data_IF_754379938009
#
_entry.id   IF_754379938009
#
_cell.length_a   1.000
_cell.length_b   1.000
_cell.length_c   1.000
_cell.angle_alpha   90.00
_cell.angle_beta   90.00
_cell.angle_gamma   90.00
#
_symmetry.space_group_name_H-M   'P 1'
#
loop_
_entity.id
_entity.type
_entity.pdbx_description
1 polymer ?
#
# COMPACT_ATOMS: atom_id res chain seq x y z
N UNK A 1 -4.32 3.51 -17.25
CA UNK A 1 -3.02 2.14 -17.46
C UNK A 1 -3.29 1.21 -18.59
N UNK A 2 -2.54 0.99 -19.53
CA UNK A 2 -3.15 -0.49 -20.13
C UNK A 2 -3.36 -1.66 -20.03
N UNK A 3 -4.63 -2.14 -19.66
CA UNK A 3 -5.06 -3.39 -19.49
C UNK A 3 -4.94 -4.54 -20.62
N UNK A 4 -3.84 -5.22 -20.31
CA UNK A 4 -3.94 -6.34 -20.80
C UNK A 4 -4.86 -8.37 -20.78
N UNK A 5 -4.37 -8.69 -21.15
CA UNK A 5 -5.74 -9.95 -20.96
C UNK A 5 -4.85 -11.39 -20.58
N UNK A 6 -5.40 -11.71 -19.29
CA UNK A 6 -4.50 -13.01 -18.50
C UNK A 6 -5.74 -14.16 -18.67
N UNK A 7 -5.27 -15.10 -19.32
CA UNK A 7 -5.64 -16.40 -19.35
C UNK A 7 -5.70 -17.30 -18.30
N UNK A 8 -6.70 -17.44 -17.09
CA UNK A 8 -6.53 -18.52 -16.23
C UNK A 8 -7.52 -19.68 -16.25
N UNK A 9 -6.77 -21.23 -16.36
CA UNK A 9 -7.78 -21.98 -15.95
C UNK A 9 -7.73 -22.19 -14.62
N UNK A 10 -9.38 -22.55 -13.83
CA UNK A 10 -9.63 -23.04 -12.75
C UNK A 10 -10.79 -23.97 -12.58
N UNK A 11 -10.63 -24.24 -11.21
CA UNK A 11 -11.64 -25.32 -10.74
C UNK A 11 -13.20 -24.62 -10.88
N UNK A 12 -14.21 -26.21 -11.69
CA UNK A 12 -15.47 -24.85 -12.29
C UNK A 12 -15.68 -24.47 -10.38
N UNK A 13 -15.93 -25.29 -9.24
CA UNK A 13 -16.52 -24.75 -7.85
C UNK A 13 -15.62 -23.40 -7.46
N UNK A 14 -14.17 -23.21 -7.70
CA UNK A 14 -13.74 -22.35 -7.76
C UNK A 14 -13.80 -20.54 -8.54
N UNK A 15 -14.61 -21.13 -9.85
CA UNK A 15 -15.03 -20.15 -10.90
C UNK A 15 -16.29 -19.57 -10.24
N UNK A 16 -17.41 -20.36 -9.71
CA UNK A 16 -19.09 -20.17 -9.26
C UNK A 16 -18.45 -19.44 -7.79
N UNK A 17 -17.58 -20.07 -6.46
CA UNK A 17 -17.56 -19.22 -5.31
C UNK A 17 -16.81 -17.46 -5.83
N UNK A 18 -15.88 -17.58 -6.73
CA UNK A 18 -15.30 -16.30 -7.20
C UNK A 18 -16.47 -15.31 -7.70
N UNK A 19 -17.38 -15.85 -8.38
CA UNK A 19 -18.15 -14.79 -8.93
C UNK A 19 -19.23 -14.51 -7.87
N UNK A 20 -19.58 -15.34 -7.20
CA UNK A 20 -20.36 -14.96 -6.18
C UNK A 20 -19.62 -13.91 -4.78
N UNK A 21 -18.91 -14.74 -4.54
CA UNK A 21 -18.14 -13.21 -3.97
C UNK A 21 -17.96 -11.93 -4.52
N UNK A 22 -17.46 -12.37 -5.97
CA UNK A 22 -16.93 -11.03 -5.89
C UNK A 22 -18.79 -10.10 -6.23
N UNK A 23 -19.96 -10.94 -6.76
CA UNK A 23 -21.11 -9.63 -6.56
C UNK A 23 -21.32 -9.37 -4.99
N UNK A 24 -21.49 -10.27 -3.92
CA UNK A 24 -21.49 -9.78 -3.16
C UNK A 24 -20.54 -8.40 -2.69
N UNK A 25 -19.44 -8.12 -2.80
CA UNK A 25 -18.39 -7.13 -2.91
C UNK A 25 -18.73 -6.57 -3.50
N UNK A 26 -19.47 -6.21 -4.48
CA UNK A 26 -19.95 -5.42 -5.49
C UNK A 26 -18.74 -4.87 -6.49
N UNK A 27 -18.41 -6.16 -6.45
CA UNK A 27 -16.75 -5.68 -7.57
C UNK A 27 -16.55 -7.13 -8.56
N UNK A 28 -15.16 -7.32 -9.42
CA UNK A 28 -16.01 -8.73 -10.24
C UNK A 28 -14.31 -9.28 -9.89
N UNK A 29 -14.31 -10.52 -10.43
CA UNK A 29 -13.52 -11.31 -10.37
C UNK A 29 -12.12 -11.33 -10.73
N UNK A 30 -11.97 -9.93 -12.12
CA UNK A 30 -10.95 -9.33 -12.71
C UNK A 30 -10.39 -8.55 -11.46
N UNK A 31 -10.96 -7.73 -10.60
CA UNK A 31 -10.46 -6.60 -9.65
C UNK A 31 -10.00 -7.63 -8.36
N UNK A 32 -10.73 -9.17 -8.00
CA UNK A 32 -9.98 -9.54 -6.89
C UNK A 32 -8.72 -10.01 -7.25
N UNK A 33 -8.59 -11.16 -8.61
CA UNK A 33 -7.33 -11.25 -9.01
C UNK A 33 -6.62 -10.10 -8.82
N UNK A 34 -6.63 -8.64 -9.51
CA UNK A 34 -6.29 -7.76 -9.70
C UNK A 34 -5.62 -7.38 -7.64
N UNK A 35 -6.04 -6.98 -7.42
CA UNK A 35 -5.91 -6.97 -5.54
C UNK A 35 -5.16 -7.83 -4.93
N UNK A 36 -5.51 -9.12 -5.62
CA UNK A 36 -4.35 -10.58 -4.87
C UNK A 36 -2.99 -10.63 -5.37
N UNK A 37 -2.87 -10.35 -7.01
CA UNK A 37 -1.93 -10.04 -7.29
C UNK A 37 -1.04 -8.60 -6.98
N UNK A 38 -1.86 -8.01 -7.10
CA UNK A 38 -1.11 -5.93 -6.49
C UNK A 38 -0.54 -6.67 -5.15
N UNK A 39 -1.43 -7.29 -3.81
CA UNK A 39 -0.76 -7.36 -2.44
C UNK A 39 0.43 -8.30 -2.63
N UNK A 40 0.84 -9.65 -3.33
CA UNK A 40 1.60 -10.68 -3.17
C UNK A 40 2.88 -9.81 -4.15
N UNK A 41 2.69 -8.57 -5.19
CA UNK A 41 3.59 -7.88 -5.67
C UNK A 41 4.14 -7.28 -4.88
N UNK A 42 3.48 -6.34 -3.34
CA UNK A 42 4.02 -5.65 -2.76
C UNK A 42 4.44 -6.48 -1.22
N UNK A 43 4.15 -7.52 -1.33
CA UNK A 43 5.22 -8.61 -0.52
C UNK A 43 6.16 -9.43 -0.76
N UNK A 44 6.61 -9.30 -2.22
CA UNK A 44 7.83 -9.61 -2.80
C UNK A 44 8.61 -8.54 -3.27
N UNK A 45 8.20 -7.59 -3.63
CA UNK A 45 8.59 -6.01 -4.34
C UNK A 45 8.90 -5.56 -3.12
N UNK A 46 9.56 -5.94 -1.69
CA UNK A 46 9.97 -4.91 -0.62
C UNK A 46 9.02 -3.83 -0.74
N UNK A 47 8.26 -3.58 0.13
CA UNK A 47 7.32 -2.76 0.03
C UNK A 47 8.35 -0.83 0.51
N UNK A 48 8.18 -0.05 -0.31
CA UNK A 48 8.78 1.05 -0.70
C UNK A 48 8.91 1.84 1.00
N UNK A 49 7.77 1.49 1.27
CA UNK A 49 8.00 1.86 2.88
C UNK A 49 8.73 0.97 3.80
N UNK A 50 9.05 0.07 3.65
CA UNK A 50 9.73 -1.39 4.20
C UNK A 50 11.44 -0.32 3.87
N UNK A 51 11.95 0.03 2.24
CA UNK A 51 13.16 0.59 1.87
C UNK A 51 13.82 1.82 2.62
N UNK A 52 12.28 2.69 2.71
CA UNK A 52 12.64 4.08 3.28
C UNK A 52 12.81 3.76 4.56
N UNK A 53 12.03 3.10 5.57
CA UNK A 53 12.15 2.72 6.96
C UNK A 53 13.25 1.98 7.00
N UNK A 54 13.94 1.43 6.56
CA UNK A 54 15.50 0.38 6.31
C UNK A 54 16.73 1.17 6.19
N UNK A 55 15.94 2.51 5.48
CA UNK A 55 17.28 3.32 5.27
C UNK A 55 17.92 3.90 6.68
N UNK A 56 19.11 3.57 7.42
CA UNK A 56 19.49 3.98 8.57
C UNK A 56 19.32 5.79 8.96
N UNK A 57 19.39 6.70 7.95
CA UNK A 57 19.82 7.93 8.26
C UNK A 57 17.96 8.45 8.43
N UNK A 58 17.47 8.09 7.33
CA UNK A 58 16.04 8.40 7.24
C UNK A 58 15.46 7.68 9.02
N UNK A 59 15.42 6.51 9.56
CA UNK A 59 15.13 5.77 10.86
C UNK A 59 15.65 7.29 11.63
N UNK A 60 16.79 7.56 11.63
CA UNK A 60 17.09 8.09 13.02
C UNK A 60 17.19 9.61 12.97
N UNK A 61 17.20 10.22 11.51
CA UNK A 61 16.14 11.37 11.69
C UNK A 61 14.43 11.16 12.08
N UNK A 62 13.87 10.33 12.07
CA UNK A 62 12.61 10.25 12.40
C UNK A 62 12.34 9.99 13.91
N UNK A 63 13.03 9.11 14.55
CA UNK A 63 13.44 8.93 16.16
C UNK A 63 13.59 10.40 16.51
N UNK A 64 14.39 10.82 15.95
CA UNK A 64 15.26 12.19 16.64
C UNK A 64 14.00 13.19 16.68
N UNK A 65 13.23 13.51 15.52
CA UNK A 65 12.28 14.22 15.62
C UNK A 65 10.96 13.89 16.41
N UNK A 66 10.75 12.35 16.77
CA UNK A 66 9.93 11.98 17.47
C UNK A 66 10.11 12.50 18.66
N UNK A 67 11.60 12.42 19.24
CA UNK A 67 11.83 13.09 20.47
C UNK A 67 11.63 14.61 20.94
N UNK A 68 12.23 15.04 19.88
CA UNK A 68 11.85 16.81 19.68
C UNK A 68 10.40 16.82 20.16
N UNK A 69 9.64 16.50 18.91
CA UNK A 69 8.08 16.75 19.69
C UNK A 69 7.52 16.56 20.90
N UNK A 70 7.93 15.32 21.56
CA UNK A 70 7.49 14.35 22.85
C UNK A 70 8.01 15.86 24.05
N UNK A 71 9.28 16.05 23.58
CA UNK A 71 9.99 17.25 24.34
C UNK A 71 9.24 18.00 24.33
N UNK A 72 8.37 18.68 23.42
CA UNK A 72 7.93 20.04 23.19
C UNK A 72 8.86 21.26 22.70
N UNK A 73 9.55 20.55 21.89
CA UNK A 73 10.90 21.50 21.13
C UNK A 73 10.43 21.77 20.39
N UNK A 74 9.54 22.24 19.46
CA UNK A 74 9.07 22.17 17.88
C UNK A 74 7.72 22.72 17.98
N UNK A 75 8.55 23.59 16.95
CA UNK A 75 6.97 24.55 16.97
C UNK A 75 5.80 24.40 15.63
N UNK A 76 5.39 24.70 15.35
CA UNK A 76 3.84 24.37 14.46
C UNK A 76 3.90 25.07 13.64
N UNK A 77 4.13 25.49 12.16
CA UNK A 77 4.23 26.76 11.47
C UNK A 77 3.13 26.39 10.66
N UNK A 78 2.45 27.20 9.97
CA UNK A 78 1.46 26.99 8.86
C UNK A 78 2.40 27.01 7.64
N UNK A 79 1.89 26.94 6.46
CA UNK A 79 1.95 26.89 4.98
C UNK A 79 2.85 28.63 4.93
N UNK A 80 2.30 29.00 4.82
CA UNK A 80 3.01 30.62 4.82
C UNK A 80 4.10 30.84 5.80
N UNK A 81 4.47 30.29 6.61
CA UNK A 81 5.55 30.69 7.07
C UNK A 81 7.08 29.79 6.88
N UNK A 82 6.66 28.68 6.83
CA UNK A 82 7.64 27.63 6.01
C UNK A 82 8.22 28.20 4.53
N UNK A 83 7.34 27.97 3.81
CA UNK A 83 7.61 28.18 1.92
C UNK A 83 7.34 29.67 1.68
N UNK A 84 7.69 30.52 2.52
CA UNK A 84 7.46 32.30 2.09
C UNK A 84 8.96 31.93 1.22
#
# INVERSE_FOLDING_TARGET
MTKNKLNITLDEDLIEFSKLYANEQRTTVSELISQFLLNLKRTKSQDPTEIIISDPQFSDSLLETISRIKEGKEKWLSYKEVFK
#
